data_IF_831204308116
#
_entry.id   IF_831204308116
#
_cell.length_a   1.000
_cell.length_b   1.000
_cell.length_c   1.000
_cell.angle_alpha   90.00
_cell.angle_beta   90.00
_cell.angle_gamma   90.00
#
_symmetry.space_group_name_H-M   'P 1'
#
loop_
_entity.id
_entity.type
_entity.pdbx_description
1 polymer ?
#
# COMPACT_ATOMS: atom_id res chain seq x y z
N UNK A 1 -4.25 -33.15 5.84
CA UNK A 1 -5.30 -31.98 4.90
C UNK A 1 -4.83 -30.82 5.15
N UNK A 2 -4.03 -29.89 4.69
CA UNK A 2 -4.40 -28.22 5.20
C UNK A 2 -5.89 -27.95 5.00
N UNK A 3 -6.20 -27.53 6.26
CA UNK A 3 -7.38 -26.47 6.38
C UNK A 3 -7.01 -25.22 5.54
N UNK A 4 -7.93 -25.20 4.66
CA UNK A 4 -8.30 -24.18 3.36
C UNK A 4 -9.31 -22.93 4.13
N UNK A 5 -9.31 -21.75 4.81
CA UNK A 5 -9.73 -20.70 5.25
C UNK A 5 -9.70 -19.73 3.80
N UNK A 6 -10.54 -19.49 3.10
CA UNK A 6 -11.05 -18.69 2.17
C UNK A 6 -10.85 -17.62 3.52
N UNK A 7 -10.34 -16.01 2.71
CA UNK A 7 -10.33 -14.69 3.05
C UNK A 7 -11.22 -13.96 2.33
N UNK A 8 -11.95 -13.45 2.21
CA UNK A 8 -12.84 -12.61 1.63
C UNK A 8 -11.94 -10.97 2.20
N UNK A 9 -11.49 -10.60 0.72
CA UNK A 9 -10.87 -8.76 0.90
C UNK A 9 -11.86 -7.98 0.72
N UNK A 10 -11.70 -7.12 1.58
CA UNK A 10 -12.50 -5.77 1.28
C UNK A 10 -12.60 -5.10 -0.17
N UNK A 11 -12.74 -5.05 -1.16
CA UNK A 11 -12.44 -3.88 -2.40
C UNK A 11 -12.66 -2.40 -2.48
N UNK A 12 -13.19 -2.06 -1.42
CA UNK A 12 -13.60 -0.63 -0.89
C UNK A 12 -12.36 -0.08 -0.14
N UNK A 13 -11.34 -0.89 0.70
CA UNK A 13 -10.05 -0.69 1.12
C UNK A 13 -9.15 -0.50 0.21
N UNK A 14 -8.92 0.82 -0.73
CA UNK A 14 -7.97 1.33 -1.46
C UNK A 14 -6.71 1.29 -0.78
N UNK A 15 -6.80 1.62 1.01
CA UNK A 15 -5.36 1.60 1.74
C UNK A 15 -4.48 -0.27 1.62
N UNK A 16 -5.26 -1.07 0.90
CA UNK A 16 -4.41 -2.18 0.74
C UNK A 16 -3.57 -1.98 -0.16
N UNK A 17 -3.41 -1.07 -0.81
CA UNK A 17 -2.53 -0.73 -2.38
C UNK A 17 -1.00 -0.39 -1.53
N UNK A 18 -1.36 0.26 -0.33
CA UNK A 18 0.15 0.63 0.49
C UNK A 18 0.59 -0.79 0.99
N UNK A 19 0.28 -1.83 0.95
CA UNK A 19 0.77 -2.82 1.38
C UNK A 19 1.34 -3.86 0.17
N UNK A 20 0.91 -3.70 -0.91
CA UNK A 20 1.27 -4.47 -2.09
C UNK A 20 2.15 -3.66 -2.92
N UNK A 21 2.10 -2.31 -2.93
CA UNK A 21 2.35 -2.11 -3.88
C UNK A 21 3.96 -1.82 -4.52
N UNK A 22 4.76 -2.08 -2.81
CA UNK A 22 5.70 -2.22 -2.97
C UNK A 22 6.50 -3.51 -2.77
N UNK A 23 7.08 -4.32 -3.55
CA UNK A 23 7.43 -5.85 -3.49
C UNK A 23 8.54 -5.91 -2.46
N UNK A 24 8.47 -7.09 -1.50
CA UNK A 24 9.68 -7.20 -0.32
C UNK A 24 10.98 -7.38 -0.84
N UNK A 25 11.26 -7.47 -1.93
CA UNK A 25 12.46 -7.22 -2.35
C UNK A 25 13.10 -5.85 -2.79
N UNK A 26 12.00 -4.97 -2.95
CA UNK A 26 12.58 -3.73 -3.69
C UNK A 26 12.29 -2.36 -1.86
N UNK A 27 12.18 -3.08 -1.05
CA UNK A 27 12.15 -2.76 0.03
C UNK A 27 13.00 -3.01 0.59
N UNK A 28 13.85 -2.42 1.99
CA UNK A 28 15.07 -2.74 3.04
C UNK A 28 14.03 -3.49 3.54
N UNK A 29 14.44 -4.71 4.81
CA UNK A 29 14.24 -5.66 5.42
C UNK A 29 13.50 -4.56 6.69
N UNK A 30 14.05 -4.01 7.44
CA UNK A 30 13.50 -2.88 8.31
C UNK A 30 12.56 -2.07 8.07
N UNK A 31 11.83 -2.13 6.73
CA UNK A 31 10.67 -1.31 5.96
C UNK A 31 9.62 -2.10 5.71
N UNK A 32 8.43 -1.82 6.38
CA UNK A 32 7.32 -1.82 5.99
C UNK A 32 6.28 -0.54 6.37
N UNK A 33 4.99 -1.06 5.20
CA UNK A 33 3.76 0.05 5.39
C UNK A 33 2.34 -0.47 6.23
N UNK A 34 3.51 -1.29 7.08
CA UNK A 34 1.99 -2.15 7.88
C UNK A 34 1.21 -1.37 8.69
N UNK A 35 2.40 -0.29 9.79
CA UNK A 35 2.33 0.68 10.33
C UNK A 35 1.33 2.05 10.05
N UNK A 36 1.59 1.97 8.86
CA UNK A 36 1.61 3.39 7.99
C UNK A 36 -0.45 2.65 7.96
N UNK A 37 -0.75 1.63 7.10
CA UNK A 37 -1.81 1.15 7.42
C UNK A 37 -2.85 1.21 8.44
N UNK A 38 -2.61 0.61 9.33
CA UNK A 38 -2.81 0.68 10.61
C UNK A 38 -3.19 1.96 10.93
N UNK A 39 -2.22 2.68 11.30
CA UNK A 39 -2.53 3.88 11.40
C UNK A 39 -3.49 4.85 10.64
N UNK A 40 -3.36 4.90 9.22
CA UNK A 40 -4.51 5.44 9.19
C UNK A 40 -5.90 4.24 8.72
N UNK A 41 -6.26 3.04 8.85
CA UNK A 41 -6.94 2.73 9.18
C UNK A 41 -8.10 2.82 10.90
N UNK A 42 -7.20 3.61 12.03
CA UNK A 42 -7.64 3.38 13.06
C UNK A 42 -7.70 5.23 13.13
N UNK A 43 -7.23 5.88 12.53
CA UNK A 43 -7.59 6.94 12.59
C UNK A 43 -8.81 7.20 11.76
N UNK A 44 -9.55 6.31 11.16
CA UNK A 44 -10.82 6.56 9.99
C UNK A 44 -11.79 5.99 11.68
N UNK A 45 -11.55 4.77 12.42
CA UNK A 45 -12.67 4.58 13.26
C UNK A 45 -12.46 5.43 14.72
N UNK A 46 -11.38 5.63 15.18
CA UNK A 46 -11.42 6.46 16.29
C UNK A 46 -11.45 7.96 15.96
N UNK A 47 -11.01 8.47 15.19
CA UNK A 47 -11.07 10.19 15.08
C UNK A 47 -11.98 11.15 14.45
N UNK A 48 -13.36 9.92 14.51
CA UNK A 48 -14.67 10.48 14.12
C UNK A 48 -15.23 11.09 15.19
N UNK A 49 -14.98 10.68 16.31
CA UNK A 49 -15.81 10.60 17.82
C UNK A 49 -15.35 11.67 18.92
N UNK A 50 -13.80 11.88 18.73
CA UNK A 50 -12.96 12.64 20.01
C UNK A 50 -12.55 13.45 19.50
N UNK A 51 -13.56 14.67 20.19
CA UNK A 51 -12.71 16.25 20.47
C UNK A 51 -11.25 16.07 21.38
N UNK A 52 -10.67 15.41 21.66
CA UNK A 52 -9.58 15.43 22.47
C UNK A 52 -8.15 15.57 21.36
N UNK A 53 -7.36 16.31 21.71
CA UNK A 53 -6.07 16.15 21.20
C UNK A 53 -5.49 15.48 21.27
N UNK A 54 -5.28 14.48 20.34
CA UNK A 54 -3.98 13.51 20.22
C UNK A 54 -2.62 13.62 19.17
N UNK A 55 -1.41 13.98 19.56
CA UNK A 55 -0.64 14.23 18.84
C UNK A 55 -0.06 13.32 17.56
N UNK A 56 -0.48 12.56 17.55
CA UNK A 56 -0.81 11.68 16.34
C UNK A 56 -1.52 11.81 15.35
N UNK A 57 -2.80 12.06 15.64
CA UNK A 57 -3.79 12.91 14.58
C UNK A 57 -3.42 14.08 14.23
N UNK A 58 -2.62 15.19 14.90
CA UNK A 58 -2.37 15.99 14.74
C UNK A 58 -1.05 16.20 13.65
N UNK A 59 0.00 14.75 13.95
CA UNK A 59 0.93 14.59 12.81
C UNK A 59 -0.24 14.79 11.81
N UNK A 60 -0.51 12.95 11.76
CA UNK A 60 -1.10 12.61 10.73
C UNK A 60 -1.76 13.53 9.58
N UNK A 61 -2.37 14.64 10.15
CA UNK A 61 -3.32 15.84 9.34
C UNK A 61 -2.45 16.99 9.00
N UNK A 62 -1.17 17.02 9.71
CA UNK A 62 -0.50 18.26 9.10
C UNK A 62 0.78 17.64 8.05
N UNK A 63 0.96 16.36 8.34
CA UNK A 63 2.54 16.03 7.40
C UNK A 63 1.80 14.78 6.41
N UNK A 64 0.76 14.09 6.70
CA UNK A 64 0.98 12.83 5.99
C UNK A 64 -0.44 13.32 5.05
N UNK A 65 -1.56 13.33 5.58
CA UNK A 65 -3.01 13.87 4.80
C UNK A 65 -3.40 14.71 5.19
N UNK A 66 -3.11 15.98 4.43
CA UNK A 66 -3.49 17.23 4.65
C UNK A 66 -5.18 17.72 4.78
N UNK A 67 -5.98 16.59 3.85
CA UNK A 67 -7.04 16.65 3.84
C UNK A 67 -8.05 16.14 5.01
N UNK A 68 -7.71 15.61 6.06
CA UNK A 68 -8.14 15.24 7.16
C UNK A 68 -8.12 16.19 8.18
N UNK A 69 -7.44 17.48 7.49
CA UNK A 69 -7.37 19.00 8.40
C UNK A 69 -8.55 19.46 8.15
N UNK A 70 -9.95 19.72 8.93
CA UNK A 70 -10.59 20.44 8.78
C UNK A 70 -10.91 21.95 9.38
N UNK A 71 -9.63 22.30 10.30
CA UNK A 71 -9.39 23.64 10.10
C UNK A 71 -9.11 24.31 9.52
N UNK A 72 -8.59 23.94 8.17
CA UNK A 72 -8.21 25.07 6.62
C UNK A 72 -9.30 24.52 5.68
N UNK A 73 -9.38 25.72 5.01
CA UNK A 73 -10.17 25.36 3.89
C UNK A 73 -10.07 24.63 3.18
N UNK A 74 -11.18 24.07 2.18
CA UNK A 74 -11.00 22.59 1.13
C UNK A 74 -9.68 23.19 -0.02
N UNK A 75 -9.92 24.15 -0.24
CA UNK A 75 -8.65 24.65 -1.34
C UNK A 75 -7.08 24.13 -1.18
N UNK A 76 -6.68 24.89 0.41
CA UNK A 76 -5.34 25.04 0.69
C UNK A 76 -5.02 23.73 1.46
N UNK A 77 -6.23 22.74 1.81
CA UNK A 77 -5.84 21.25 1.92
C UNK A 77 -5.52 20.57 0.58
N UNK A 78 -6.17 20.80 -0.38
CA UNK A 78 -6.01 20.04 -1.58
C UNK A 78 -4.48 20.84 -2.38
N UNK A 79 -4.14 22.08 -1.93
CA UNK A 79 -2.83 22.46 -2.58
C UNK A 79 -1.99 22.37 -1.47
N UNK A 80 -1.86 21.60 -0.11
CA UNK A 80 -1.21 20.92 0.76
C UNK A 80 -0.50 19.75 0.57
N UNK A 81 -1.77 18.72 -0.44
CA UNK A 81 -1.66 17.50 -0.53
C UNK A 81 -0.82 17.45 -1.58
N UNK A 82 -1.15 18.35 -2.44
CA UNK A 82 -0.10 18.54 -3.65
C UNK A 82 1.52 18.97 -3.69
N UNK A 83 1.58 19.68 -2.48
CA UNK A 83 2.67 19.87 -2.43
C UNK A 83 3.79 18.87 -2.33
N UNK A 84 4.94 19.21 -3.20
CA UNK A 84 6.31 18.51 -3.10
C UNK A 84 6.76 17.57 -1.64
N UNK A 85 6.76 16.60 -1.53
CA UNK A 85 7.57 16.25 -0.22
C UNK A 85 8.76 15.47 -1.05
N UNK A 86 9.47 15.46 0.14
CA UNK A 86 10.99 15.02 -0.25
C UNK A 86 10.83 13.41 0.48
N UNK A 87 11.88 12.40 -0.45
CA UNK A 87 11.39 10.96 -0.02
C UNK A 87 12.52 10.97 1.01
N UNK A 88 12.79 9.84 1.98
CA UNK A 88 14.25 9.27 3.22
C UNK A 88 15.03 8.67 2.15
N UNK A 89 15.92 9.75 2.18
CA UNK A 89 17.37 9.39 1.18
C UNK A 89 18.10 7.66 2.53
N UNK A 90 18.68 7.24 1.71
CA UNK A 90 19.54 6.19 2.34
C UNK A 90 20.58 5.84 1.84
N UNK A 91 21.93 4.72 2.40
CA UNK A 91 22.79 3.97 1.71
C UNK A 91 22.96 2.72 2.08
N UNK A 92 23.06 1.90 1.35
CA UNK A 92 23.48 0.05 1.89
C UNK A 92 24.41 0.45 0.83
N UNK A 93 25.39 -0.54 1.75
CA UNK A 93 26.72 -1.25 1.07
C UNK A 93 26.29 -2.11 -0.13
N UNK A 94 26.91 -1.94 -1.16
CA UNK A 94 26.98 -2.62 -2.44
C UNK A 94 27.68 -3.97 -2.50
N UNK A 95 29.25 -3.09 -2.39
CA UNK A 95 30.59 -4.13 -2.31
C UNK A 95 31.50 -3.15 -1.54
N UNK A 96 32.31 -3.87 -1.58
CA UNK A 96 33.53 -3.45 -0.68
C UNK A 96 33.75 -1.66 -0.83
N UNK A 97 33.74 -1.04 -2.07
CA UNK A 97 34.19 0.17 -2.31
C UNK A 97 33.31 1.31 -3.13
N UNK A 98 31.47 0.31 -2.70
CA UNK A 98 30.58 1.20 -3.24
C UNK A 98 29.47 0.92 -2.28
N UNK A 99 29.04 1.99 -2.09
CA UNK A 99 27.76 2.04 -1.60
C UNK A 99 26.85 3.22 -2.98
N UNK A 100 25.40 2.11 -2.64
CA UNK A 100 24.00 2.66 -3.33
C UNK A 100 23.08 3.44 -2.11
N UNK A 101 22.70 4.45 -3.05
CA UNK A 101 21.95 5.30 -2.37
C UNK A 101 20.88 5.09 -3.00
N UNK A 102 19.72 4.74 -1.94
CA UNK A 102 18.42 4.73 -2.23
C UNK A 102 16.90 5.33 -1.37
N UNK A 103 16.26 5.73 -1.61
CA UNK A 103 15.71 6.40 -1.17
C UNK A 103 13.83 5.69 -0.73
N UNK A 104 13.39 5.92 0.38
CA UNK A 104 12.00 5.74 0.74
C UNK A 104 11.31 6.99 0.37
N UNK A 105 9.92 6.69 -0.21
CA UNK A 105 8.38 6.92 -0.72
C UNK A 105 8.21 7.79 0.30
N UNK A 106 7.86 8.79 0.51
CA UNK A 106 7.23 10.08 1.45
C UNK A 106 5.48 9.23 1.74
N UNK A 107 5.31 8.85 3.31
CA UNK A 107 3.96 8.66 3.57
C UNK A 107 2.72 9.23 2.55
N UNK A 108 2.76 10.63 2.52
CA UNK A 108 1.88 11.51 1.68
C UNK A 108 1.99 10.91 0.38
N UNK A 109 2.93 11.04 -0.16
CA UNK A 109 3.14 10.06 -1.60
C UNK A 109 2.07 8.81 -2.04
N UNK A 110 2.11 7.70 -0.85
CA UNK A 110 2.22 6.76 -1.00
C UNK A 110 0.41 6.84 -0.51
N UNK A 111 -0.12 7.20 0.22
CA UNK A 111 -1.61 7.94 0.11
C UNK A 111 -2.18 8.65 -0.96
N UNK A 112 -1.58 9.43 -1.90
CA UNK A 112 -2.38 9.63 -3.21
C UNK A 112 -2.09 8.61 -4.56
N UNK A 113 -0.92 7.52 -3.99
CA UNK A 113 -0.96 6.44 -4.98
C UNK A 113 -1.90 5.29 -4.51
N UNK A 114 -2.60 5.43 -3.53
CA UNK A 114 -3.73 4.52 -3.43
C UNK A 114 -4.83 5.78 -3.57
N UNK A 115 -4.90 6.60 -3.47
CA UNK A 115 -6.22 7.28 -4.14
C UNK A 115 -6.09 7.10 -5.63
N UNK A 116 -5.05 7.33 -6.31
CA UNK A 116 -4.87 7.22 -7.79
C UNK A 116 -5.49 5.71 -7.94
N UNK A 117 -4.99 4.38 -7.65
CA UNK A 117 -5.49 3.42 -7.74
C UNK A 117 -7.30 2.89 -7.29
N UNK A 118 -7.67 4.00 -6.53
CA UNK A 118 -9.07 4.05 -6.04
C UNK A 118 -10.18 4.26 -7.07
N UNK A 119 -9.62 5.87 -7.49
CA UNK A 119 -9.92 6.52 -8.96
C UNK A 119 -9.73 5.36 -9.97
N UNK A 120 -8.78 4.98 -10.12
CA UNK A 120 -8.27 4.77 -12.06
C UNK A 120 -8.38 3.23 -12.18
N UNK A 121 -8.76 2.28 -11.05
CA UNK A 121 -8.07 0.78 -11.01
C UNK A 121 -9.11 -0.14 -12.32
N UNK A 122 -10.49 0.95 -12.43
CA UNK A 122 -11.03 0.21 -13.56
C UNK A 122 -10.54 0.62 -14.81
N UNK A 123 -10.24 1.69 -15.13
CA UNK A 123 -9.57 2.00 -16.33
C UNK A 123 -8.06 1.43 -16.56
N UNK A 124 -7.78 1.28 -15.24
CA UNK A 124 -6.11 0.86 -15.55
C UNK A 124 -6.68 -0.98 -16.09
N UNK A 125 -7.59 -1.48 -15.34
CA UNK A 125 -7.60 -3.31 -15.36
C UNK A 125 -8.06 -2.97 -17.01
N UNK A 126 -9.10 -1.83 -17.46
CA UNK A 126 -9.71 -2.13 -18.93
C UNK A 126 -8.52 -2.03 -19.97
N UNK A 127 -7.46 -0.99 -19.93
CA UNK A 127 -6.48 -1.10 -20.66
C UNK A 127 -5.44 -1.98 -20.91
N UNK A 128 -4.92 -2.53 -19.85
CA UNK A 128 -4.32 -3.02 -19.74
C UNK A 128 -4.80 -5.01 -20.08
N UNK A 129 -6.55 -5.07 -20.16
CA UNK A 129 -7.23 -6.19 -20.92
C UNK A 129 -7.20 -6.19 -22.37
N UNK A 130 -7.16 -4.49 -22.91
CA UNK A 130 -7.17 -4.38 -24.32
C UNK A 130 -5.46 -4.64 -25.26
N UNK A 131 -4.61 -4.38 -24.60
CA UNK A 131 -3.18 -4.01 -24.72
C UNK A 131 -2.39 -5.39 -24.16
N UNK A 132 -1.81 -6.52 -25.33
CA UNK A 132 -1.32 -7.29 -24.85
C UNK A 132 0.33 -7.14 -23.99
N UNK A 133 0.55 -5.94 -24.24
CA UNK A 133 1.73 -4.99 -23.81
C UNK A 133 1.47 -4.71 -22.35
N UNK A 134 2.15 -4.85 -21.48
CA UNK A 134 2.39 -4.79 -19.58
C UNK A 134 3.14 -5.48 -19.25
N UNK A 135 3.71 -5.18 -18.47
CA UNK A 135 4.95 -5.45 -17.68
C UNK A 135 3.94 -5.80 -16.02
N UNK A 136 3.33 -5.73 -15.58
CA UNK A 136 2.42 -5.88 -14.63
C UNK A 136 1.12 -6.75 -14.71
N UNK A 137 0.58 -6.51 -15.80
CA UNK A 137 -0.77 -6.64 -16.59
C UNK A 137 -2.01 -6.72 -15.39
N UNK A 138 -2.41 -6.35 -14.62
CA UNK A 138 -3.23 -6.09 -14.10
C UNK A 138 -4.78 -6.66 -14.52
N UNK A 139 -5.39 -7.45 -14.00
CA UNK A 139 -6.74 -8.26 -14.76
C UNK A 139 -8.19 -7.82 -13.86
N UNK A 140 -8.01 -7.83 -12.49
CA UNK A 140 -8.88 -7.70 -11.60
C UNK A 140 -8.60 -7.34 -10.52
N UNK A 141 -9.40 -6.36 -9.73
CA UNK A 141 -8.99 -6.27 -8.40
C UNK A 141 -9.09 -7.50 -7.64
N UNK A 142 -8.23 -7.78 -6.74
CA UNK A 142 -7.96 -9.03 -5.84
C UNK A 142 -9.28 -9.33 -5.11
N UNK A 143 -9.64 -10.21 -4.68
CA UNK A 143 -11.18 -10.45 -4.04
C UNK A 143 -11.38 -11.59 -2.88
N UNK A 144 -9.83 -12.86 -2.73
CA UNK A 144 -9.85 -13.64 -1.71
C UNK A 144 -8.50 -14.10 -1.91
N UNK A 145 -7.86 -14.41 -0.80
CA UNK A 145 -6.60 -15.35 -0.73
C UNK A 145 -7.59 -16.31 0.08
N UNK A 146 -6.23 -17.21 0.50
CA UNK A 146 -6.17 -18.46 0.68
C UNK A 146 -4.70 -18.04 2.27
N UNK A 147 -5.53 -18.54 3.13
CA UNK A 147 -4.74 -18.98 4.27
C UNK A 147 -4.44 -20.87 4.43
N UNK A 148 -3.22 -21.28 4.02
CA UNK A 148 -2.81 -22.69 4.44
C UNK A 148 -2.19 -23.01 5.45
N UNK A 149 -2.35 -23.75 6.84
CA UNK A 149 -1.98 -24.02 8.03
C UNK A 149 -0.63 -24.57 7.97
N UNK A 150 -0.32 -24.96 6.75
CA UNK A 150 0.76 -25.98 7.02
C UNK A 150 1.81 -26.05 6.11
N UNK A 151 1.38 -25.02 4.88
CA UNK A 151 2.96 -24.59 3.40
C UNK A 151 3.90 -23.92 3.89
N UNK A 152 4.75 -24.62 4.36
CA UNK A 152 6.28 -24.58 5.27
C UNK A 152 6.95 -23.72 4.06
N UNK A 153 6.72 -23.48 2.63
CA UNK A 153 7.41 -23.29 1.52
C UNK A 153 6.67 -21.85 0.88
N UNK A 154 5.60 -21.11 1.92
CA UNK A 154 5.37 -20.18 1.75
C UNK A 154 5.55 -19.40 2.86
N UNK A 155 6.92 -19.08 3.91
CA UNK A 155 6.79 -18.73 5.08
C UNK A 155 6.98 -17.15 5.05
N UNK A 156 7.51 -16.92 3.55
CA UNK A 156 8.16 -15.37 3.65
C UNK A 156 7.13 -14.97 2.25
N UNK A 157 7.02 -13.06 2.12
CA UNK A 157 6.63 -12.64 0.83
C UNK A 157 7.47 -13.18 -0.13
N UNK A 158 6.70 -13.97 -1.41
CA UNK A 158 7.65 -14.58 -2.00
C UNK A 158 7.59 -13.14 -3.75
N UNK A 159 8.54 -12.99 -4.45
CA UNK A 159 8.48 -11.75 -5.87
C UNK A 159 7.47 -12.38 -6.92
N UNK A 160 7.09 -13.36 -6.86
CA UNK A 160 6.33 -13.90 -7.62
C UNK A 160 5.60 -13.29 -7.98
N UNK A 161 5.18 -13.12 -9.72
CA UNK A 161 3.78 -12.38 -10.15
C UNK A 161 2.26 -13.19 -10.06
N UNK A 162 1.22 -12.68 -9.05
CA UNK A 162 0.48 -13.48 -8.89
C UNK A 162 -0.83 -13.61 -10.23
N UNK A 163 -0.68 -15.04 -10.61
CA UNK A 163 -1.73 -15.33 -11.70
C UNK A 163 -2.97 -15.61 -11.24
N UNK A 164 -4.20 -15.54 -11.47
CA UNK A 164 -5.61 -16.07 -11.68
C UNK A 164 -5.37 -17.81 -11.65
N UNK A 165 -4.50 -18.01 -11.53
CA UNK A 165 -4.74 -19.92 -11.28
C UNK A 165 -3.71 -19.91 -10.36
N UNK A 166 -3.14 -19.10 -9.74
CA UNK A 166 -2.03 -19.38 -8.84
C UNK A 166 -2.89 -18.10 -6.94
N UNK A 167 -3.81 -17.71 -7.56
CA UNK A 167 -4.47 -16.49 -6.60
C UNK A 167 -4.78 -17.24 -5.87
N UNK A 168 -5.57 -18.71 -5.95
CA UNK A 168 -6.24 -19.33 -5.02
C UNK A 168 -5.41 -20.18 -3.92
N UNK A 169 -3.85 -20.26 -4.29
CA UNK A 169 -3.00 -21.16 -3.79
C UNK A 169 -1.71 -20.12 -2.56
N UNK A 170 -2.04 -18.99 -2.78
CA UNK A 170 -0.97 -17.88 -2.02
C UNK A 170 -1.54 -17.40 -0.91
N UNK A 171 -0.99 -17.46 0.08
CA UNK A 171 -0.60 -16.81 1.47
C UNK A 171 -0.99 -15.54 2.03
N UNK A 172 -0.47 -14.36 0.52
CA UNK A 172 -0.47 -13.22 0.61
C UNK A 172 -0.97 -12.52 -0.73
N UNK A 173 -2.09 -11.50 0.02
CA UNK A 173 -2.56 -10.78 -0.89
C UNK A 173 -1.88 -9.65 -1.91
N UNK A 174 -2.00 -9.79 -2.99
CA UNK A 174 -1.81 -8.53 -3.97
C UNK A 174 -2.96 -7.69 -3.80
N UNK A 175 -2.98 -6.70 -4.31
CA UNK A 175 -4.07 -5.83 -5.12
C UNK A 175 -4.84 -5.87 -6.18
N UNK A 176 -4.35 -6.55 -6.65
CA UNK A 176 -4.39 -7.25 -8.23
C UNK A 176 -4.27 -8.44 -8.70
#
# INVERSE_FOLDING_TARGET
MAIKKNIKLDKKDYLRALLCDTQPGDCPIIFSNDGLYINLTEHDRVCNDSLSFNPVSSFLKKIVNPNLDTSISVEKQAQAKKKQSSPFGYCIVKDAFSQRHLSLIHPRSQINYSEFYKNYSSVITLNTLKSNFSIRYPRKVANSFFLYENNASEKYKGEDIETTKDELMRKYSSSY
#
